data_IF_692104435992
#
_entry.id   IF_692104435992
#
_cell.length_a   1.000
_cell.length_b   1.000
_cell.length_c   1.000
_cell.angle_alpha   90.00
_cell.angle_beta   90.00
_cell.angle_gamma   90.00
#
_symmetry.space_group_name_H-M   'P 1'
#
loop_
_entity.id
_entity.type
_entity.pdbx_description
1 polymer ?
#
# COMPACT_ATOMS: atom_id res chain seq x y z
N UNK A 1 4.55 28.03 -2.91
CA UNK A 1 4.61 26.70 -3.41
C UNK A 1 3.17 26.06 -3.07
N UNK A 2 2.56 26.03 -3.50
CA UNK A 2 1.21 25.31 -3.47
C UNK A 2 1.33 23.44 -3.65
N UNK A 3 1.43 23.32 -1.94
CA UNK A 3 1.02 21.91 -1.41
C UNK A 3 -0.24 21.54 -2.33
N UNK A 4 -0.57 20.61 -2.84
CA UNK A 4 -1.11 20.05 -4.10
C UNK A 4 -1.55 18.54 -3.28
N UNK A 5 -2.51 18.93 -2.30
CA UNK A 5 -3.50 17.76 -1.66
C UNK A 5 -3.47 16.96 -2.29
N UNK A 6 -3.31 15.85 -2.55
CA UNK A 6 -4.20 14.74 -3.63
C UNK A 6 -5.39 14.28 -2.78
N UNK A 7 -6.33 14.83 -3.26
CA UNK A 7 -7.66 14.00 -2.84
C UNK A 7 -7.68 12.64 -3.22
N UNK A 8 -7.22 11.65 -2.29
CA UNK A 8 -7.87 9.99 -2.89
C UNK A 8 -9.16 9.92 -2.36
N UNK A 9 -9.79 9.39 -3.29
CA UNK A 9 -10.69 8.89 -3.82
C UNK A 9 -11.14 7.55 -3.37
N UNK A 10 -10.05 6.67 -3.84
CA UNK A 10 -9.87 5.12 -3.63
C UNK A 10 -8.61 4.59 -4.00
N UNK A 11 -8.40 3.77 -2.84
CA UNK A 11 -7.15 3.21 -3.02
C UNK A 11 -7.27 1.25 -2.84
N UNK A 12 -6.35 0.77 -4.03
CA UNK A 12 -6.28 -0.50 -4.05
C UNK A 12 -5.06 -1.56 -3.73
N UNK A 13 -5.29 -2.20 -3.04
CA UNK A 13 -4.18 -2.98 -2.97
C UNK A 13 -4.28 -4.45 -3.64
N UNK A 14 -2.84 -4.38 -4.52
CA UNK A 14 -2.40 -5.51 -5.56
C UNK A 14 -1.47 -6.60 -4.76
N UNK A 15 -1.04 -7.97 -4.48
CA UNK A 15 -0.24 -8.65 -3.67
C UNK A 15 0.87 -9.18 -5.41
N UNK A 16 1.85 -8.63 -5.06
CA UNK A 16 2.49 -9.30 -5.74
C UNK A 16 3.05 -10.45 -6.11
N UNK A 17 2.88 -10.77 -7.54
CA UNK A 17 3.15 -12.17 -7.77
C UNK A 17 4.12 -13.28 -7.42
N UNK A 18 5.42 -11.85 -7.18
CA UNK A 18 6.66 -12.73 -7.01
C UNK A 18 7.33 -12.05 -5.40
N UNK A 19 6.46 -12.19 -4.68
CA UNK A 19 7.40 -12.34 -3.44
C UNK A 19 5.99 -11.23 -2.40
N UNK A 20 6.26 -10.88 -1.29
CA UNK A 20 5.43 -10.80 0.07
C UNK A 20 5.10 -9.04 -0.27
N UNK A 21 5.55 -8.12 -1.13
CA UNK A 21 5.56 -7.03 -1.71
C UNK A 21 3.87 -6.80 -2.23
N UNK A 22 3.33 -5.58 -1.24
CA UNK A 22 1.91 -4.92 -1.82
C UNK A 22 1.92 -3.89 -2.53
N UNK A 23 1.60 -3.78 -3.87
CA UNK A 23 1.43 -2.59 -4.86
C UNK A 23 -0.06 -1.53 -4.40
N UNK A 24 0.36 -0.87 -4.16
CA UNK A 24 -0.79 0.21 -3.97
C UNK A 24 -1.43 1.11 -5.49
N UNK A 25 -2.51 0.79 -5.33
CA UNK A 25 -3.33 1.67 -6.32
C UNK A 25 -4.33 2.66 -5.88
N UNK A 26 -3.81 4.11 -6.19
CA UNK A 26 -4.98 5.26 -5.91
C UNK A 26 -5.61 5.60 -7.06
N UNK A 27 -6.76 6.13 -6.56
CA UNK A 27 -7.36 7.01 -7.56
C UNK A 27 -7.60 8.37 -6.51
N UNK A 28 -6.84 9.38 -7.98
CA UNK A 28 -7.33 10.78 -7.30
C UNK A 28 -9.30 11.56 -8.03
N UNK A 29 -9.23 12.72 -7.26
CA UNK A 29 -10.48 13.18 -7.68
C UNK A 29 -10.09 13.51 -8.70
N UNK A 30 -9.46 13.91 -9.49
CA UNK A 30 -9.37 14.38 -10.69
C UNK A 30 -9.00 12.79 -11.73
N UNK A 31 -9.43 11.75 -11.54
CA UNK A 31 -9.86 10.89 -12.46
C UNK A 31 -8.67 10.46 -12.60
N UNK A 32 -7.52 10.57 -11.97
CA UNK A 32 -5.75 10.45 -12.02
C UNK A 32 -5.76 8.94 -11.21
N UNK A 33 -5.03 8.11 -12.11
CA UNK A 33 -4.64 6.83 -11.38
C UNK A 33 -2.92 6.98 -11.16
N UNK A 34 -2.48 6.34 -9.69
CA UNK A 34 -1.27 6.59 -9.04
C UNK A 34 -0.91 5.08 -8.60
N UNK A 35 0.14 4.58 -9.24
CA UNK A 35 0.68 2.90 -8.65
C UNK A 35 2.05 3.30 -8.17
N UNK A 36 2.46 2.16 -7.05
CA UNK A 36 3.73 2.54 -6.51
C UNK A 36 4.59 0.90 -7.05
N UNK A 37 4.33 0.24 -8.26
CA UNK A 37 4.47 -0.42 -9.00
C UNK A 37 5.68 -0.47 -9.60
N UNK A 38 6.85 -0.88 -10.32
CA UNK A 38 7.82 -0.27 -10.77
C UNK A 38 7.22 -0.39 -11.88
N UNK A 39 6.38 -1.24 -13.03
CA UNK A 39 6.12 -0.90 -14.06
C UNK A 39 5.08 0.62 -14.41
N UNK A 40 4.54 1.07 -12.80
CA UNK A 40 4.34 2.53 -13.34
C UNK A 40 5.25 3.60 -13.18
N UNK A 41 6.27 3.47 -12.00
CA UNK A 41 7.48 4.10 -11.89
C UNK A 41 8.04 4.19 -12.76
N UNK A 42 8.63 3.26 -13.63
CA UNK A 42 10.00 3.18 -14.34
C UNK A 42 9.22 3.13 -15.99
N UNK A 43 8.31 4.13 -16.72
CA UNK A 43 7.52 4.43 -17.46
C UNK A 43 8.21 4.16 -18.79
N UNK A 44 8.41 3.82 -19.63
CA UNK A 44 8.92 3.47 -20.75
C UNK A 44 8.86 4.38 -21.72
N UNK A 45 9.34 5.26 -22.51
CA UNK A 45 8.88 6.61 -23.11
C UNK A 45 8.65 6.22 -24.60
N UNK A 46 7.55 6.78 -24.49
CA UNK A 46 6.91 6.88 -25.17
C UNK A 46 5.70 5.68 -25.29
N UNK A 47 5.18 5.19 -24.13
CA UNK A 47 3.71 4.82 -23.57
C UNK A 47 3.02 5.52 -22.96
N UNK A 48 1.78 5.33 -22.50
CA UNK A 48 0.91 6.10 -21.64
C UNK A 48 1.22 5.68 -20.08
N UNK A 49 1.50 6.50 -19.52
CA UNK A 49 1.76 5.74 -17.78
C UNK A 49 0.71 4.92 -17.38
N UNK A 50 1.14 3.56 -17.04
CA UNK A 50 0.32 2.72 -16.76
C UNK A 50 0.43 1.23 -16.38
N UNK A 51 0.44 1.02 -15.47
CA UNK A 51 0.92 -1.04 -14.87
C UNK A 51 -0.45 -1.74 -15.27
N UNK A 52 0.12 -2.84 -14.99
CA UNK A 52 -1.24 -3.85 -15.00
C UNK A 52 -2.05 -3.55 -13.78
N UNK A 53 -2.33 -3.29 -12.72
CA UNK A 53 -3.35 -2.96 -11.35
C UNK A 53 -3.52 -1.69 -12.62
N UNK A 54 -3.68 -0.39 -12.45
CA UNK A 54 -3.90 0.65 -12.98
C UNK A 54 -4.59 0.45 -13.88
N UNK A 55 -4.62 -0.59 -15.17
CA UNK A 55 -5.04 -1.05 -15.82
C UNK A 55 -6.62 -2.01 -15.63
N UNK A 56 -6.24 -3.00 -14.39
CA UNK A 56 -7.48 -3.37 -13.96
C UNK A 56 -8.58 -2.26 -13.59
N UNK A 57 -7.91 -1.38 -12.84
CA UNK A 57 -9.19 -0.49 -11.95
C UNK A 57 -9.90 0.73 -13.16
N UNK A 58 -8.83 0.82 -14.13
CA UNK A 58 -8.98 1.86 -15.25
C UNK A 58 -10.71 1.81 -15.53
N UNK A 59 -11.29 0.56 -15.80
CA UNK A 59 -12.69 0.74 -16.40
C UNK A 59 -13.57 0.33 -15.46
N UNK A 60 -13.41 0.79 -13.66
CA UNK A 60 -14.16 0.68 -12.94
C UNK A 60 -13.86 2.19 -12.64
N UNK A 61 -13.44 2.75 -12.80
CA UNK A 61 -12.43 4.63 -12.26
C UNK A 61 -14.44 5.56 -12.55
N UNK A 62 -14.68 5.11 -13.75
CA UNK A 62 -15.75 6.34 -13.96
C UNK A 62 -17.34 5.66 -13.13
N UNK A 63 -17.05 4.46 -13.12
CA UNK A 63 -18.60 4.31 -12.13
C UNK A 63 -18.42 4.56 -10.90
N UNK A 64 -17.02 4.43 -10.11
CA UNK A 64 -16.70 4.89 -8.82
C UNK A 64 -16.58 6.45 -8.48
N UNK A 65 -16.28 7.29 -9.74
CA UNK A 65 -16.44 8.93 -9.88
C UNK A 65 -18.12 9.52 -10.00
N UNK A 66 -18.77 8.35 -10.25
CA UNK A 66 -20.26 8.64 -10.30
C UNK A 66 -21.03 8.21 -9.46
N UNK A 67 -20.02 7.51 -8.59
CA UNK A 67 -20.77 6.81 -7.15
C UNK A 67 -22.06 5.43 -7.45
N UNK A 68 -21.64 5.42 -8.36
CA UNK A 68 -22.34 3.71 -8.98
C UNK A 68 -22.02 2.82 -8.33
N UNK A 69 -20.72 2.75 -8.49
CA UNK A 69 -19.61 1.59 -7.80
C UNK A 69 -19.00 2.18 -6.58
N UNK A 70 -18.87 1.44 -5.19
CA UNK A 70 -17.68 1.64 -4.18
C UNK A 70 -16.29 0.75 -4.80
N UNK A 71 -15.36 1.72 -3.99
CA UNK A 71 -14.11 1.04 -3.94
C UNK A 71 -14.21 -0.50 -3.82
N UNK A 72 -14.60 -0.48 -2.52
CA UNK A 72 -14.80 -2.28 -1.79
C UNK A 72 -15.45 -3.05 -2.90
N UNK A 73 -16.59 -2.53 -3.45
CA UNK A 73 -17.78 -3.94 -4.72
C UNK A 73 -15.90 -3.86 -5.63
N UNK A 74 -15.23 -2.96 -6.26
CA UNK A 74 -14.43 -2.72 -7.24
C UNK A 74 -13.73 -3.34 -6.57
N UNK A 75 -13.05 -3.85 -5.32
CA UNK A 75 -12.13 -4.50 -5.17
C UNK A 75 -12.68 -6.24 -4.91
N UNK A 76 -13.92 -6.13 -4.70
CA UNK A 76 -14.79 -7.46 -4.74
C UNK A 76 -14.14 -8.35 -5.94
N UNK A 77 -15.01 -8.03 -6.86
CA UNK A 77 -15.08 -7.97 -8.59
C UNK A 77 -13.87 -8.09 -9.03
N UNK A 78 -12.83 -7.61 -8.56
CA UNK A 78 -11.04 -7.88 -8.69
C UNK A 78 -10.60 -8.94 -7.61
N UNK A 79 -11.21 -9.34 -6.41
CA UNK A 79 -10.72 -10.33 -5.97
C UNK A 79 -9.25 -9.59 -4.97
N UNK A 80 -9.46 -8.67 -4.95
CA UNK A 80 -8.18 -8.20 -4.24
C UNK A 80 -8.93 -7.25 -2.97
N UNK A 81 -7.97 -6.78 -1.88
CA UNK A 81 -7.90 -5.98 -1.23
C UNK A 81 -8.59 -4.80 -1.02
N UNK A 82 -9.73 -4.42 -1.10
CA UNK A 82 -10.06 -3.18 -1.49
C UNK A 82 -9.48 -2.34 0.45
N UNK A 83 -8.57 -1.13 0.10
CA UNK A 83 -8.55 -0.27 0.89
C UNK A 83 -9.15 1.12 1.08
N UNK A 84 -10.40 1.51 1.23
CA UNK A 84 -10.81 2.34 1.78
C UNK A 84 -10.31 3.42 2.52
N UNK A 85 -8.93 4.28 2.05
CA UNK A 85 -8.35 5.13 2.91
C UNK A 85 -9.33 6.27 2.71
N UNK A 86 -9.98 6.51 3.50
CA UNK A 86 -10.48 7.54 4.87
C UNK A 86 -9.03 8.31 4.51
N UNK A 87 -9.51 9.37 3.87
CA UNK A 87 -8.37 10.83 3.60
C UNK A 87 -8.41 11.23 5.23
N UNK A 88 -7.43 11.34 6.08
CA UNK A 88 -7.13 11.97 7.38
C UNK A 88 -7.61 13.26 7.00
N UNK A 89 -8.79 14.29 7.39
CA UNK A 89 -8.82 15.51 7.46
C UNK A 89 -7.42 15.75 8.05
N UNK A 90 -6.77 16.91 7.74
CA UNK A 90 -5.55 17.83 8.35
C UNK A 90 -5.78 18.59 8.94
N UNK A 91 -5.52 18.04 10.17
CA UNK A 91 -5.30 18.98 11.00
C UNK A 91 -3.79 18.77 11.91
N UNK A 92 -2.96 19.97 11.57
CA UNK A 92 -1.86 20.50 12.12
C UNK A 92 -1.16 19.67 12.62
N UNK A 93 0.24 19.50 11.94
CA UNK A 93 1.65 19.13 12.39
C UNK A 93 2.40 20.65 13.50
N UNK A 94 3.13 20.74 14.30
CA UNK A 94 4.51 20.08 14.03
C UNK A 94 6.12 19.89 14.59
N UNK A 95 7.20 19.19 14.22
CA UNK A 95 8.31 19.09 15.04
C UNK A 95 8.96 17.91 16.01
N UNK A 96 9.80 17.45 15.36
CA UNK A 96 11.00 16.66 15.78
C UNK A 96 11.94 17.02 16.55
N UNK A 97 13.06 16.37 17.68
CA UNK A 97 13.94 16.03 16.78
C UNK A 97 14.82 14.48 17.94
N UNK A 98 15.35 13.87 16.99
CA UNK A 98 17.00 13.23 17.20
C UNK A 98 17.12 12.41 18.66
N UNK A 99 17.81 11.34 17.65
CA UNK A 99 18.29 9.99 18.32
C UNK A 99 19.72 11.07 19.88
N UNK A 100 20.02 9.70 20.40
CA UNK A 100 20.60 8.50 20.46
C UNK A 100 20.83 7.53 21.51
N UNK A 101 21.35 6.30 21.02
CA UNK A 101 22.14 5.12 21.22
C UNK A 101 22.03 4.91 22.99
N UNK A 102 22.19 3.50 23.08
CA UNK A 102 22.84 2.52 24.07
C UNK A 102 22.76 1.59 23.84
N UNK A 103 23.98 0.57 23.40
CA UNK A 103 24.26 -1.16 23.19
C UNK A 103 24.30 -1.48 24.60
N UNK A 104 24.47 -2.47 24.42
CA UNK A 104 25.10 -3.95 25.51
C UNK A 104 23.84 -5.21 25.68
N UNK A 105 24.35 -6.29 25.20
CA UNK A 105 25.34 -7.30 25.75
C UNK A 105 24.15 -8.33 26.50
N UNK A 106 24.09 -9.79 25.35
CA UNK A 106 24.67 -10.74 25.81
C UNK A 106 24.17 -11.25 26.86
N UNK A 107 23.40 -12.84 26.50
CA UNK A 107 23.95 -14.31 26.79
C UNK A 107 22.94 -15.20 26.12
N UNK A 108 24.23 -16.44 25.62
CA UNK A 108 23.71 -17.24 25.13
C UNK A 108 23.41 -18.81 26.31
N UNK A 109 22.80 -19.22 26.12
CA UNK A 109 23.01 -21.02 26.95
C UNK A 109 21.48 -21.85 25.81
N UNK A 110 21.84 -22.88 25.19
CA UNK A 110 22.42 -24.37 25.24
C UNK A 110 22.17 -25.31 26.16
N UNK A 111 21.79 -26.33 25.83
CA UNK A 111 21.36 -27.87 26.18
C UNK A 111 20.28 -27.52 27.49
N UNK A 112 19.70 -28.69 27.68
CA UNK A 112 19.40 -29.89 26.89
C UNK A 112 18.12 -30.94 27.30
N UNK A 113 18.31 -31.72 26.16
CA UNK A 113 17.59 -33.19 26.75
C UNK A 113 17.67 -34.02 28.32
N UNK A 114 16.99 -33.92 29.08
CA UNK A 114 16.34 -34.67 30.11
C UNK A 114 15.60 -35.72 29.98
N UNK A 115 16.20 -37.30 30.27
CA UNK A 115 15.76 -38.13 30.40
C UNK A 115 15.91 -38.45 31.69
N UNK A 116 14.79 -39.14 32.48
CA UNK A 116 14.52 -39.72 33.57
C UNK A 116 14.01 -40.88 33.86
N UNK A 117 14.51 -41.49 34.41
CA UNK A 117 14.53 -43.11 34.68
C UNK A 117 14.79 -43.41 36.22
N UNK A 118 13.40 -44.19 36.69
CA UNK A 118 13.05 -44.76 37.57
C UNK A 118 11.77 -45.65 38.13
N UNK A 119 11.58 -46.48 38.04
CA UNK A 119 12.02 -47.92 38.43
C UNK A 119 10.95 -49.18 37.74
#
# INVERSE_FOLDING_TARGET
MTSMTLNIVGAWAFPSSSGATTYETTLDEVATLSCNCPGFIYKKVGQARGCKHTRQVAPFIESVLLGKLTVQEVSERLGIAGNTHTVPTVSAQPKAPTKPVASSSSKAVKKGRLIDFEE
#
